data_IF_964019839467
#
_entry.id   IF_964019839467
#
_cell.length_a   1.000
_cell.length_b   1.000
_cell.length_c   1.000
_cell.angle_alpha   90.00
_cell.angle_beta   90.00
_cell.angle_gamma   90.00
#
_symmetry.space_group_name_H-M   'P 1'
#
loop_
_entity.id
_entity.type
_entity.pdbx_description
1 polymer ?
#
# COMPACT_ATOMS: atom_id res chain seq x y z
N UNK A 1 23.46 22.53 -12.25
CA UNK A 1 22.20 23.24 -11.83
C UNK A 1 21.38 21.87 -11.17
N UNK A 2 20.14 22.10 -11.06
CA UNK A 2 19.32 20.82 -10.92
C UNK A 2 17.98 21.35 -10.40
N UNK A 3 16.76 21.27 -10.27
CA UNK A 3 15.84 21.00 -9.71
C UNK A 3 15.27 20.35 -8.60
N UNK A 4 14.69 21.18 -7.53
CA UNK A 4 14.42 20.73 -5.89
C UNK A 4 13.03 20.83 -5.57
N UNK A 5 11.93 20.13 -5.47
CA UNK A 5 10.64 19.59 -4.66
C UNK A 5 10.78 19.28 -3.59
N UNK A 6 10.17 20.32 -2.94
CA UNK A 6 10.29 20.35 -1.63
C UNK A 6 9.22 20.50 -0.74
N UNK A 7 8.92 19.48 0.59
CA UNK A 7 7.50 19.68 1.59
C UNK A 7 6.06 19.13 0.30
N UNK A 8 6.97 18.06 -0.32
CA UNK A 8 5.83 17.29 -1.31
C UNK A 8 4.44 16.35 -0.49
N UNK A 9 5.26 15.78 0.84
CA UNK A 9 4.72 15.12 2.28
C UNK A 9 5.56 15.51 3.24
N UNK A 10 4.45 14.95 4.57
CA UNK A 10 4.81 14.75 5.79
C UNK A 10 4.69 13.41 6.18
N UNK A 11 5.66 13.04 6.60
CA UNK A 11 5.57 11.43 7.35
C UNK A 11 6.47 11.53 8.32
N UNK A 12 5.14 11.33 9.86
CA UNK A 12 6.04 11.24 11.12
C UNK A 12 5.87 9.58 11.14
N UNK A 13 7.20 9.16 12.25
CA UNK A 13 7.89 7.61 12.46
C UNK A 13 7.65 7.71 13.79
N UNK A 14 7.19 6.71 14.84
CA UNK A 14 7.81 6.80 15.62
C UNK A 14 8.59 5.75 16.10
N UNK A 15 9.80 5.65 16.90
CA UNK A 15 10.87 4.87 16.90
C UNK A 15 11.70 4.87 15.40
N UNK A 16 12.02 3.51 15.35
CA UNK A 16 13.13 3.27 13.96
C UNK A 16 12.78 3.45 12.95
N UNK A 17 12.89 4.85 11.23
CA UNK A 17 12.64 4.20 9.96
C UNK A 17 13.42 3.09 9.14
N UNK A 18 12.28 2.60 9.14
CA UNK A 18 12.59 1.61 7.93
C UNK A 18 12.87 1.85 6.79
N UNK A 19 13.46 0.98 5.76
CA UNK A 19 13.53 1.28 4.48
C UNK A 19 13.49 -0.07 4.01
N UNK A 20 12.67 -0.96 2.88
CA UNK A 20 12.83 -1.73 1.97
C UNK A 20 12.61 -1.65 0.92
N UNK A 21 13.29 -2.71 -0.36
CA UNK A 21 12.80 -2.72 -1.32
C UNK A 21 11.41 -3.99 -1.67
N UNK A 22 10.75 -3.80 -1.88
CA UNK A 22 9.42 -4.44 -2.55
C UNK A 22 9.74 -4.87 -4.01
N UNK A 23 9.61 -6.43 -4.61
CA UNK A 23 9.46 -6.48 -5.46
C UNK A 23 8.20 -7.03 -6.02
N UNK A 24 7.22 -7.29 -6.74
CA UNK A 24 6.00 -7.60 -7.08
C UNK A 24 6.22 -8.01 -8.11
N UNK A 25 5.76 -9.15 -9.02
CA UNK A 25 5.21 -9.62 -9.95
C UNK A 25 3.64 -9.94 -10.42
N UNK A 26 3.62 -9.63 -11.63
CA UNK A 26 2.34 -9.76 -12.45
C UNK A 26 1.64 -11.08 -12.25
N UNK A 27 0.27 -11.07 -11.78
CA UNK A 27 -0.68 -12.17 -11.19
C UNK A 27 -1.64 -11.79 -11.56
N UNK A 28 -2.52 -12.77 -11.19
CA UNK A 28 -4.25 -12.99 -11.00
C UNK A 28 -4.66 -11.25 -10.75
N UNK A 29 -5.43 -10.78 -11.83
CA UNK A 29 -6.26 -9.74 -11.31
C UNK A 29 -7.20 -9.44 -9.91
N UNK A 30 -7.30 -10.64 -9.57
CA UNK A 30 -8.47 -10.89 -8.34
C UNK A 30 -7.73 -10.69 -6.94
N UNK A 31 -8.58 -10.63 -6.55
CA UNK A 31 -7.87 -10.56 -4.97
C UNK A 31 -8.49 -10.76 -3.95
N UNK A 32 -8.48 -11.18 -2.62
CA UNK A 32 -9.08 -11.38 -1.69
C UNK A 32 -8.73 -10.64 -0.10
N UNK A 33 -7.64 -10.30 0.22
CA UNK A 33 -7.19 -9.82 1.02
C UNK A 33 -6.86 -8.34 1.17
N UNK A 34 -6.79 -7.57 2.39
CA UNK A 34 -6.26 -6.35 2.37
C UNK A 34 -5.52 -6.55 3.90
N UNK A 35 -4.48 -5.25 4.20
CA UNK A 35 -3.75 -5.70 5.18
C UNK A 35 -4.59 -4.01 5.50
N UNK A 36 -3.17 -3.59 6.85
CA UNK A 36 -3.48 -2.72 7.50
C UNK A 36 -2.27 -2.40 8.55
N UNK A 37 -1.42 -1.63 8.63
CA UNK A 37 -0.74 -1.22 9.27
C UNK A 37 -1.61 -0.14 10.61
N UNK A 38 -1.34 -0.58 12.06
CA UNK A 38 -2.14 0.77 12.61
C UNK A 38 -1.40 1.71 13.35
N UNK A 39 0.16 1.30 13.63
CA UNK A 39 1.20 1.79 14.16
C UNK A 39 2.06 2.53 13.36
N UNK A 40 1.82 3.03 12.56
CA UNK A 40 2.95 3.53 11.20
C UNK A 40 2.57 4.07 10.33
N UNK A 41 2.90 5.07 9.56
CA UNK A 41 2.34 5.86 8.27
C UNK A 41 3.89 4.36 7.47
N UNK A 42 3.09 4.61 5.86
CA UNK A 42 4.20 3.88 5.25
C UNK A 42 3.81 4.65 3.54
N UNK A 43 5.53 4.90 3.21
CA UNK A 43 5.50 5.27 1.47
C UNK A 43 5.41 4.51 0.48
N UNK A 44 4.84 4.09 -0.68
CA UNK A 44 5.44 3.32 -1.44
C UNK A 44 5.71 4.15 -2.31
N UNK A 45 6.96 4.04 -3.15
CA UNK A 45 7.36 4.74 -4.38
C UNK A 45 7.84 4.20 -5.54
N UNK A 46 6.94 4.23 -6.67
CA UNK A 46 7.82 3.19 -7.59
C UNK A 46 9.05 4.27 -8.86
N UNK A 47 9.84 2.70 -8.42
CA UNK A 47 11.03 2.76 -8.42
C UNK A 47 11.75 2.60 -10.07
N UNK A 48 10.78 1.77 -10.89
CA UNK A 48 11.56 1.62 -12.02
C UNK A 48 9.90 1.14 -12.99
N UNK A 49 8.94 1.12 -12.72
CA UNK A 49 7.84 0.69 -13.35
C UNK A 49 6.50 1.44 -12.74
N UNK A 50 5.42 2.03 -13.42
CA UNK A 50 4.21 1.96 -12.79
C UNK A 50 3.14 0.77 -12.42
N UNK A 51 2.38 1.03 -11.33
CA UNK A 51 1.98 0.25 -10.53
C UNK A 51 0.59 0.41 -10.39
N UNK A 52 -0.16 0.01 -9.75
CA UNK A 52 -1.49 0.18 -9.31
C UNK A 52 -1.81 -0.23 -7.53
N UNK A 53 -2.01 0.88 -6.96
CA UNK A 53 -2.18 0.78 -5.57
C UNK A 53 -3.60 0.57 -5.26
N UNK A 54 -3.75 -0.56 -4.65
CA UNK A 54 -4.99 -0.81 -4.23
C UNK A 54 -5.19 -0.36 -2.44
N UNK A 55 -6.24 0.59 -2.08
CA UNK A 55 -6.23 1.49 -0.62
C UNK A 55 -7.85 1.13 -0.71
N UNK A 56 -8.16 1.10 1.16
CA UNK A 56 -9.51 1.36 1.86
C UNK A 56 -9.39 2.28 2.76
N UNK A 57 -10.51 2.82 3.23
CA UNK A 57 -10.30 3.57 3.45
C UNK A 57 -10.23 3.65 5.51
N UNK A 58 -9.41 4.07 6.28
CA UNK A 58 -9.36 3.06 7.48
C UNK A 58 -10.37 2.95 8.21
N UNK A 59 -10.21 2.50 9.27
CA UNK A 59 -11.64 2.00 10.20
C UNK A 59 -11.20 1.65 11.16
N UNK A 60 -10.66 2.74 12.01
CA UNK A 60 -10.07 2.72 13.59
C UNK A 60 -10.78 1.97 14.26
N UNK A 61 -12.13 2.36 14.35
CA UNK A 61 -12.70 1.40 15.51
C UNK A 61 -13.56 -0.02 14.81
N UNK A 62 -13.26 -0.51 13.51
CA UNK A 62 -13.49 -1.65 13.11
C UNK A 62 -12.64 -2.57 12.80
N UNK A 63 -12.77 -4.01 12.73
CA UNK A 63 -11.64 -5.08 12.55
C UNK A 63 -11.75 -5.34 11.20
N UNK A 64 -12.63 -4.60 10.34
CA UNK A 64 -12.33 -4.72 8.67
C UNK A 64 -12.42 -3.23 7.75
N UNK A 65 -12.12 -3.45 6.78
CA UNK A 65 -12.82 -2.61 6.14
C UNK A 65 -13.85 -2.03 5.31
N UNK A 66 -14.43 -0.96 5.01
CA UNK A 66 -15.84 -0.52 4.50
C UNK A 66 -15.13 -0.95 3.13
N UNK A 67 -16.33 -2.07 2.10
CA UNK A 67 -15.81 -2.56 0.89
C UNK A 67 -15.80 -1.35 -0.26
N UNK A 68 -16.81 -0.29 -0.11
CA UNK A 68 -17.16 0.41 -0.62
C UNK A 68 -16.16 1.54 -1.12
N UNK A 69 -15.36 1.52 -0.19
CA UNK A 69 -14.18 2.36 0.20
C UNK A 69 -12.75 1.84 -1.06
N UNK A 70 -12.85 0.66 -0.92
CA UNK A 70 -11.58 0.39 -1.82
C UNK A 70 -11.33 0.69 -3.16
N UNK A 71 -10.43 1.62 -3.21
CA UNK A 71 -10.26 2.41 -4.41
C UNK A 71 -8.55 1.97 -5.15
N UNK A 72 -8.73 1.57 -6.53
CA UNK A 72 -7.45 1.31 -7.01
C UNK A 72 -7.08 2.51 -7.98
N UNK A 73 -5.77 3.01 -7.65
CA UNK A 73 -4.85 4.23 -8.53
C UNK A 73 -4.11 3.74 -9.30
N UNK A 74 -3.67 4.23 -9.80
CA UNK A 74 -2.21 3.86 -11.00
C UNK A 74 -1.17 5.12 -9.92
N UNK A 75 -0.28 4.73 -9.95
CA UNK A 75 0.45 5.27 -9.51
C UNK A 75 2.34 4.91 -10.22
N UNK A 76 2.61 6.14 -10.97
CA UNK A 76 3.34 6.36 -12.28
C UNK A 76 5.24 6.68 -11.26
N UNK A 77 5.78 5.27 -12.37
CA UNK A 77 7.19 5.20 -12.12
C UNK A 77 8.02 6.74 -11.71
N UNK A 78 8.37 6.67 -10.36
CA UNK A 78 9.07 7.78 -10.23
C UNK A 78 7.86 8.57 -9.00
N UNK A 79 7.41 8.39 -8.98
CA UNK A 79 6.03 8.91 -7.61
C UNK A 79 5.97 7.84 -6.59
N UNK A 80 5.76 8.65 -5.60
CA UNK A 80 4.96 7.84 -4.17
C UNK A 80 4.11 8.47 -3.82
N UNK A 81 3.51 7.62 -2.71
CA UNK A 81 2.27 7.70 -2.46
C UNK A 81 2.58 7.31 -0.73
N UNK A 82 1.80 8.26 0.25
CA UNK A 82 1.66 8.25 1.56
C UNK A 82 0.04 7.43 1.87
N UNK A 83 0.62 6.40 2.63
CA UNK A 83 -0.68 5.70 3.48
C UNK A 83 -0.42 6.63 4.65
N UNK A 84 -1.76 6.53 5.04
CA UNK A 84 -2.38 7.37 6.63
C UNK A 84 -2.40 5.77 7.73
N UNK A 85 -1.49 5.97 8.52
CA UNK A 85 -2.06 4.93 9.58
C UNK A 85 -3.37 4.02 9.62
N UNK A 86 -3.74 2.71 9.50
CA UNK A 86 -4.65 2.43 9.35
C UNK A 86 -5.27 1.91 8.18
N UNK A 87 -4.52 2.66 7.05
CA UNK A 87 -4.94 2.59 5.88
C UNK A 87 -5.40 1.44 5.08
N UNK A 88 -6.13 0.42 5.00
CA UNK A 88 -6.23 -0.94 4.26
C UNK A 88 -5.86 -0.49 2.68
N UNK A 89 -4.92 -1.99 2.49
CA UNK A 89 -4.29 -1.53 1.37
C UNK A 89 -3.57 -3.59 0.74
N UNK A 90 -3.53 -3.36 -0.13
CA UNK A 90 -2.91 -4.87 -0.47
C UNK A 90 -1.63 -4.58 -1.35
N UNK A 91 -0.51 -5.69 -1.96
CA UNK A 91 0.84 -5.40 -2.28
C UNK A 91 0.02 -5.03 -3.56
N UNK A 92 0.61 -3.64 -4.11
CA UNK A 92 0.73 -3.34 -5.12
C UNK A 92 0.78 -3.85 -6.49
N UNK A 93 -0.03 -3.72 -7.55
CA UNK A 93 0.18 -4.55 -8.66
C UNK A 93 0.56 -4.13 -10.10
N UNK A 94 1.76 -4.83 -10.73
CA UNK A 94 2.69 -4.55 -11.74
C UNK A 94 1.91 -4.15 -12.78
N UNK A 95 2.25 -3.24 -13.61
CA UNK A 95 1.27 -3.01 -14.84
C UNK A 95 2.46 -3.82 -15.91
N UNK A 96 3.78 -3.73 -15.94
CA UNK A 96 5.01 -4.58 -16.40
C UNK A 96 4.68 -5.90 -15.56
N UNK A 97 5.63 -6.86 -15.97
CA UNK A 97 5.71 -8.62 -16.08
C UNK A 97 6.10 -8.55 -14.06
N UNK A 98 7.46 -7.19 -13.96
CA UNK A 98 8.01 -7.06 -12.43
C UNK A 98 7.75 -5.24 -12.47
N UNK A 99 7.58 -5.12 -11.43
CA UNK A 99 7.85 -3.58 -10.61
C UNK A 99 8.36 -3.70 -9.37
N UNK A 100 9.92 -2.95 -8.82
CA UNK A 100 10.09 -2.69 -7.85
C UNK A 100 9.73 -1.32 -7.10
N UNK A 101 9.70 -1.38 -5.56
CA UNK A 101 9.04 -0.04 -4.93
C UNK A 101 9.86 0.25 -3.51
N UNK A 102 10.26 1.38 -3.10
CA UNK A 102 10.96 1.68 -1.89
C UNK A 102 9.89 1.22 -1.51
N UNK A 103 9.49 1.13 0.07
CA UNK A 103 8.74 1.13 0.95
C UNK A 103 9.84 1.78 2.12
N UNK A 104 8.86 2.82 3.17
CA UNK A 104 9.18 3.45 3.79
C UNK A 104 8.17 3.34 5.17
N UNK A 105 8.18 3.08 6.27
CA UNK A 105 7.75 2.73 7.17
C UNK A 105 8.37 2.26 9.02
N UNK A 106 7.55 1.90 9.67
CA UNK A 106 8.55 2.05 11.19
C UNK A 106 9.34 0.91 11.07
N UNK A 107 10.44 0.52 11.12
CA UNK A 107 11.17 -0.80 11.14
C UNK A 107 10.34 -1.45 11.86
N UNK A 108 10.12 -3.14 11.66
CA UNK A 108 9.29 -4.56 12.24
C UNK A 108 8.26 -4.16 12.13
N UNK A 109 7.65 -3.21 10.95
CA UNK A 109 5.99 -3.23 11.12
C UNK A 109 5.77 -4.64 10.42
N UNK A 110 6.79 -5.24 9.30
CA UNK A 110 6.01 -6.38 8.81
C UNK A 110 6.06 -7.86 10.11
N UNK A 111 6.66 -7.66 11.04
CA UNK A 111 6.82 -8.44 12.42
C UNK A 111 5.41 -8.20 13.20
N UNK A 112 5.77 -7.20 13.44
CA UNK A 112 4.91 -6.76 14.65
C UNK A 112 3.57 -5.61 14.43
N UNK A 113 3.07 -5.26 13.32
CA UNK A 113 1.91 -4.36 12.88
C UNK A 113 1.36 -4.62 11.57
N UNK A 114 0.89 -6.05 11.54
CA UNK A 114 0.60 -6.39 10.30
C UNK A 114 -1.12 -7.26 10.90
N UNK A 115 -2.00 -6.58 10.32
CA UNK A 115 -3.29 -7.09 10.19
C UNK A 115 -4.04 -7.71 8.78
N UNK A 116 -4.29 -8.75 8.61
CA UNK A 116 -4.57 -9.00 7.16
C UNK A 116 -5.85 -9.50 7.52
N UNK A 117 -7.26 -9.40 6.50
CA UNK A 117 -8.46 -9.95 6.41
C UNK A 117 -8.64 -10.33 5.20
N UNK A 118 -9.07 -11.43 4.92
CA UNK A 118 -9.82 -11.86 3.78
C UNK A 118 -11.07 -11.93 3.58
N UNK A 119 -11.64 -10.76 2.84
CA UNK A 119 -13.40 -10.62 2.25
C UNK A 119 -13.79 -11.50 1.78
N UNK A 120 -13.45 -12.41 1.34
CA UNK A 120 -13.84 -13.57 0.49
C UNK A 120 -14.59 -14.34 1.98
N UNK A 121 -13.90 -14.50 2.86
CA UNK A 121 -14.33 -15.46 4.04
C UNK A 121 -15.08 -14.58 4.92
N UNK A 122 -14.78 -13.46 5.27
CA UNK A 122 -15.69 -12.78 5.72
C UNK A 122 -16.83 -12.00 5.70
N UNK A 123 -17.21 -11.65 4.10
CA UNK A 123 -17.88 -11.00 3.48
C UNK A 123 -18.49 -11.48 2.17
N UNK A 124 -18.01 -12.47 1.53
CA UNK A 124 -18.36 -13.03 0.53
C UNK A 124 -17.60 -12.04 -0.57
N UNK A 125 -16.89 -11.26 -0.66
CA UNK A 125 -16.09 -10.47 -1.43
C UNK A 125 -14.69 -10.71 -2.52
N UNK A 126 -14.85 -10.88 -3.65
CA UNK A 126 -13.85 -11.11 -4.31
C UNK A 126 -13.51 -9.30 -5.00
N UNK A 127 -12.43 -8.93 -5.01
CA UNK A 127 -11.92 -7.33 -5.95
C UNK A 127 -11.43 -7.99 -7.25
N UNK A 128 -11.57 -6.90 -8.53
CA UNK A 128 -11.18 -6.99 -9.49
C UNK A 128 -10.65 -6.19 -10.04
N UNK A 129 -9.45 -5.88 -10.08
CA UNK A 129 -8.38 -5.10 -11.10
C UNK A 129 -8.83 -4.90 -12.10
N UNK A 130 -9.50 -3.65 -12.63
CA UNK A 130 -9.79 -3.24 -14.31
C UNK A 130 -9.15 -2.33 -14.52
N UNK A 131 -8.42 -2.66 -15.82
CA UNK A 131 -6.99 -2.13 -16.03
C UNK A 131 -7.29 -1.63 -17.71
#
# INVERSE_FOLDING_TARGET
TFTFWDDLAEMNIEGKTGFAILEVNKRNKNFTNLERHVKTEEIFFALDKDVVVLVGKATPNQEVPEIETVKAFKLEKGKGVLLYKGTWHWLPYPLAEKARLLVVFQQGTADYDLEIKNLKKLKGVTFCIKI
#
